data_IF_175088783305
#
_entry.id   IF_175088783305
#
_cell.length_a   1.000
_cell.length_b   1.000
_cell.length_c   1.000
_cell.angle_alpha   90.00
_cell.angle_beta   90.00
_cell.angle_gamma   90.00
#
_symmetry.space_group_name_H-M   'P 1'
#
loop_
_entity.id
_entity.type
_entity.pdbx_description
1 polymer ?
#
# COMPACT_ATOMS: atom_id res chain seq x y z
N UNK A 1 12.64 23.29 -6.73
CA UNK A 1 13.25 22.00 -6.14
C UNK A 1 12.74 21.37 -6.37
N UNK A 2 14.56 19.80 -6.20
CA UNK A 2 14.23 18.86 -6.95
C UNK A 2 13.35 18.11 -6.18
N UNK A 3 11.90 17.65 -5.78
CA UNK A 3 11.88 16.70 -4.82
C UNK A 3 12.65 15.32 -4.75
N UNK A 4 12.98 14.72 -3.72
CA UNK A 4 13.99 13.85 -4.00
C UNK A 4 13.18 12.62 -4.28
N UNK A 5 14.05 11.54 -4.83
CA UNK A 5 13.42 10.53 -5.45
C UNK A 5 12.10 9.88 -4.57
N UNK A 6 12.70 9.63 -3.68
CA UNK A 6 11.66 9.58 -2.79
C UNK A 6 10.37 8.97 -2.19
N UNK A 7 10.04 10.80 -2.16
CA UNK A 7 9.16 11.72 -2.15
C UNK A 7 7.87 11.02 -3.64
N UNK A 8 9.03 11.32 -4.13
CA UNK A 8 8.53 11.50 -6.13
C UNK A 8 7.79 9.91 -6.34
N UNK A 9 8.46 9.22 -5.60
CA UNK A 9 8.03 7.60 -5.97
C UNK A 9 6.58 7.52 -4.73
N UNK A 10 6.51 7.64 -3.27
CA UNK A 10 5.50 7.89 -2.65
C UNK A 10 4.38 8.10 -3.32
N UNK A 11 4.37 9.53 -3.11
CA UNK A 11 3.63 10.59 -3.66
C UNK A 11 2.75 9.44 -4.75
N UNK A 12 3.29 9.23 -6.10
CA UNK A 12 2.92 8.66 -7.63
C UNK A 12 2.13 7.45 -6.49
N UNK A 13 3.15 6.58 -5.67
CA UNK A 13 2.11 5.44 -5.38
C UNK A 13 0.72 5.50 -4.30
N UNK A 14 0.97 6.29 -3.86
CA UNK A 14 -0.46 6.91 -3.18
C UNK A 14 -1.13 7.21 -4.20
N UNK A 15 -1.43 8.15 -4.99
CA UNK A 15 -1.94 8.59 -6.21
C UNK A 15 -2.35 7.22 -6.98
N UNK A 16 -1.44 6.24 -7.34
CA UNK A 16 -2.11 5.40 -8.03
C UNK A 16 -3.15 4.09 -7.53
N UNK A 17 -2.82 4.15 -5.88
CA UNK A 17 -3.16 3.52 -4.84
C UNK A 17 -4.96 4.30 -4.85
N UNK A 18 -4.99 5.55 -5.02
CA UNK A 18 -6.15 5.70 -4.89
C UNK A 18 -7.26 5.93 -5.76
N UNK A 19 -6.80 6.04 -6.88
CA UNK A 19 -7.29 5.86 -8.60
C UNK A 19 -7.93 4.26 -8.24
N UNK A 20 -7.36 3.42 -7.81
CA UNK A 20 -8.07 2.24 -8.32
C UNK A 20 -9.04 1.70 -6.53
N UNK A 21 -8.67 2.73 -5.45
CA UNK A 21 -10.15 2.30 -4.95
C UNK A 21 -11.28 2.82 -5.16
N UNK A 22 -10.82 4.40 -5.78
CA UNK A 22 -12.20 5.23 -6.24
C UNK A 22 -13.23 4.37 -7.57
N UNK A 23 -12.12 3.67 -8.08
CA UNK A 23 -12.42 3.09 -9.00
C UNK A 23 -13.79 1.40 -8.49
N UNK A 24 -12.93 1.31 -7.65
CA UNK A 24 -13.91 0.01 -6.89
C UNK A 24 -14.96 0.88 -5.99
N UNK A 25 -14.98 1.85 -5.86
CA UNK A 25 -16.50 2.20 -4.94
C UNK A 25 -17.87 2.47 -6.01
N UNK A 26 -17.47 2.79 -7.30
CA UNK A 26 -18.31 2.28 -8.28
C UNK A 26 -18.83 0.94 -8.88
N UNK A 27 -18.19 0.08 -7.96
CA UNK A 27 -18.69 -1.94 -8.14
C UNK A 27 -19.75 -2.32 -7.07
N UNK A 28 -20.20 -3.12 -7.91
CA UNK A 28 -21.56 -3.34 -6.74
C UNK A 28 -20.59 -4.47 -5.79
N UNK A 29 -20.82 -4.60 -4.54
CA UNK A 29 -20.82 -5.35 -3.54
C UNK A 29 -19.89 -7.07 -4.25
N UNK A 30 -20.75 -7.45 -4.96
CA UNK A 30 -20.82 -8.95 -5.26
C UNK A 30 -19.17 -8.78 -6.34
N UNK A 31 -19.03 -7.82 -7.02
CA UNK A 31 -18.12 -8.02 -7.99
C UNK A 31 -16.83 -7.69 -7.22
N UNK A 32 -17.01 -6.62 -6.54
CA UNK A 32 -15.90 -6.22 -5.66
C UNK A 32 -15.49 -7.42 -4.68
N UNK A 33 -16.34 -8.22 -4.88
CA UNK A 33 -15.75 -9.59 -3.60
C UNK A 33 -15.88 -10.83 -4.57
N UNK A 34 -15.80 -10.60 -6.09
CA UNK A 34 -15.68 -11.91 -6.64
C UNK A 34 -14.22 -12.30 -6.74
N UNK A 35 -14.80 -14.02 -6.67
CA UNK A 35 -13.37 -14.53 -6.66
C UNK A 35 -12.70 -14.47 -8.06
N UNK A 36 -11.71 -14.45 -8.45
CA UNK A 36 -10.62 -14.18 -9.03
C UNK A 36 -9.53 -15.01 -8.88
N UNK A 37 -8.80 -15.48 -10.29
CA UNK A 37 -7.46 -16.17 -10.05
C UNK A 37 -6.04 -15.51 -10.11
N UNK A 38 -6.28 -14.44 -9.39
CA UNK A 38 -5.01 -13.53 -9.46
C UNK A 38 -4.62 -12.47 -7.88
N UNK A 39 -3.65 -12.84 -7.65
CA UNK A 39 -3.16 -12.03 -6.08
C UNK A 39 -4.14 -13.32 -5.06
N UNK A 40 -4.00 -12.02 -4.14
CA UNK A 40 -4.90 -12.48 -3.00
C UNK A 40 -6.61 -12.96 -3.26
N UNK A 41 -7.39 -13.17 -4.45
CA UNK A 41 -8.12 -13.35 -5.11
C UNK A 41 -9.31 -13.12 -5.58
N UNK A 42 -9.34 -11.79 -4.67
CA UNK A 42 -10.53 -10.89 -5.14
C UNK A 42 -9.74 -9.63 -5.33
N UNK A 43 -10.62 -8.19 -5.82
CA UNK A 43 -10.58 -7.11 -5.08
C UNK A 43 -10.39 -6.77 -3.88
N UNK A 44 -11.70 -6.99 -2.72
CA UNK A 44 -11.55 -6.87 -2.11
C UNK A 44 -10.11 -7.09 -0.67
N UNK A 45 -9.72 -8.83 -0.86
CA UNK A 45 -9.08 -9.31 -0.45
C UNK A 45 -7.65 -8.90 -0.87
N UNK A 46 -7.32 -8.13 -2.33
CA UNK A 46 -6.37 -7.21 -2.92
C UNK A 46 -5.83 -5.73 -2.30
N UNK A 47 -6.92 -5.50 -2.10
CA UNK A 47 -6.81 -3.67 -1.68
C UNK A 47 -6.91 -3.80 0.07
N UNK A 48 -7.62 -4.95 0.47
CA UNK A 48 -7.55 -4.92 2.24
C UNK A 48 -5.88 -5.19 2.79
N UNK A 49 -5.36 -6.52 1.95
CA UNK A 49 -4.20 -6.98 1.85
C UNK A 49 -3.53 -5.05 1.80
N UNK A 50 -3.37 -4.22 0.47
CA UNK A 50 -2.36 -3.69 0.38
C UNK A 50 -2.86 -2.64 1.28
N UNK A 51 -3.59 -2.13 2.07
CA UNK A 51 -3.76 -0.99 3.05
C UNK A 51 -3.58 -1.67 4.12
N UNK A 52 -3.66 -2.37 4.80
CA UNK A 52 -3.61 -3.00 5.48
C UNK A 52 -1.65 -3.07 5.88
N UNK A 53 -1.34 -3.48 4.93
CA UNK A 53 0.06 -3.27 4.30
C UNK A 53 0.85 -1.61 5.25
N UNK A 54 0.33 -0.89 4.20
CA UNK A 54 0.49 0.81 4.72
C UNK A 54 0.54 0.99 6.43
N UNK A 55 -0.36 -0.10 6.95
CA UNK A 55 -0.15 0.25 8.33
C UNK A 55 0.51 -0.52 9.36
N UNK A 56 1.14 -1.81 8.87
CA UNK A 56 1.84 -2.81 9.00
C UNK A 56 3.58 -1.98 8.88
N UNK A 57 3.65 -1.37 7.96
CA UNK A 57 5.12 -0.62 7.41
C UNK A 57 4.88 0.23 8.33
N UNK A 58 3.66 1.51 8.41
CA UNK A 58 4.18 2.75 9.65
C UNK A 58 4.55 1.80 10.84
N UNK A 59 3.74 0.92 11.23
CA UNK A 59 4.67 0.55 12.65
C UNK A 59 5.62 0.54 12.93
N UNK A 60 6.41 -0.87 11.68
CA UNK A 60 7.85 -1.11 11.89
C UNK A 60 8.70 0.27 11.59
N UNK A 61 8.26 1.25 10.98
CA UNK A 61 8.86 2.19 10.63
C UNK A 61 9.25 3.02 11.96
N UNK A 62 7.73 3.08 12.91
CA UNK A 62 7.85 3.47 13.84
C UNK A 62 8.69 2.82 15.34
N UNK A 63 9.24 1.85 14.86
CA UNK A 63 9.72 0.92 15.56
C UNK A 63 8.69 0.41 16.47
N UNK A 64 7.20 0.46 16.27
CA UNK A 64 5.90 -0.04 17.15
C UNK A 64 6.17 -1.60 17.27
N UNK A 65 5.39 -2.58 17.30
CA UNK A 65 4.33 -3.52 17.50
C UNK A 65 3.21 -3.46 16.61
N UNK A 66 3.51 -3.99 15.11
CA UNK A 66 2.40 -4.09 14.79
C UNK A 66 0.93 -4.30 15.54
N UNK A 67 0.16 -3.17 14.69
CA UNK A 67 -1.37 -3.56 15.01
C UNK A 67 -1.77 -4.48 14.31
N UNK A 68 -3.20 -5.52 14.89
CA UNK A 68 -3.53 -6.79 14.23
C UNK A 68 -3.59 -6.46 13.07
N UNK A 69 -3.60 -6.91 11.47
CA UNK A 69 -3.90 -7.25 10.10
C UNK A 69 -5.14 -7.12 10.00
N UNK A 70 -5.46 -6.02 8.98
CA UNK A 70 -6.94 -5.57 8.52
C UNK A 70 -7.59 -6.98 8.13
N UNK A 71 -7.02 -7.96 7.24
CA UNK A 71 -6.81 -9.57 6.69
C UNK A 71 -7.67 -10.33 8.15
N UNK A 72 -7.36 -9.77 9.22
CA UNK A 72 -7.36 -11.00 10.46
C UNK A 72 -8.69 -10.69 11.25
N UNK A 73 -9.50 -9.20 11.09
CA UNK A 73 -10.28 -8.54 11.52
C UNK A 73 -11.61 -9.94 11.24
N UNK A 74 -11.42 -10.65 10.33
CA UNK A 74 -12.93 -11.95 9.63
C UNK A 74 -14.01 -10.79 9.49
N UNK A 75 -13.63 -9.26 8.62
CA UNK A 75 -14.94 -9.15 8.37
C UNK A 75 -14.54 -8.46 6.73
N UNK A 76 -15.41 -8.84 5.76
CA UNK A 76 -15.58 -8.32 4.18
C UNK A 76 -15.54 -6.33 4.58
N UNK A 77 -14.97 -5.95 3.87
CA UNK A 77 -14.94 -4.21 3.65
C UNK A 77 -15.66 -4.13 2.30
N UNK A 78 -16.33 -2.98 2.59
CA UNK A 78 -16.68 -1.85 1.08
C UNK A 78 -15.48 -1.65 0.36
N UNK A 79 -15.80 -0.89 -0.53
CA UNK A 79 -14.16 -0.10 -1.38
C UNK A 79 -14.20 1.14 -0.81
N UNK A 80 -15.10 1.65 -0.26
CA UNK A 80 -15.66 2.77 0.70
C UNK A 80 -15.02 2.91 1.78
N UNK A 81 -15.34 2.12 2.39
CA UNK A 81 -14.26 1.65 3.80
C UNK A 81 -13.03 1.63 3.65
N UNK A 82 -12.62 1.06 2.49
CA UNK A 82 -11.21 0.68 2.59
C UNK A 82 -10.48 2.02 1.84
N UNK A 83 -10.71 2.72 1.58
CA UNK A 83 -10.97 3.96 1.14
C UNK A 83 -10.44 4.94 2.09
N UNK A 84 -11.97 5.25 2.80
CA UNK A 84 -11.34 5.78 3.90
C UNK A 84 -10.36 5.45 5.18
N UNK A 85 -9.97 3.71 5.09
CA UNK A 85 -9.05 3.59 5.82
C UNK A 85 -7.64 3.93 5.34
N UNK A 86 -7.74 3.85 3.73
CA UNK A 86 -6.26 4.21 2.86
C UNK A 86 -6.15 5.83 3.10
N UNK A 87 -6.89 6.43 3.29
CA UNK A 87 -6.79 7.91 3.95
C UNK A 87 -6.16 7.91 5.24
N UNK A 88 -6.56 7.31 6.16
CA UNK A 88 -6.14 7.40 7.55
C UNK A 88 -4.20 6.50 7.19
N UNK A 89 -4.46 5.45 6.81
CA UNK A 89 -3.21 4.48 6.39
C UNK A 89 -1.80 5.18 5.47
N UNK A 90 -2.30 5.70 4.67
CA UNK A 90 -1.45 7.40 3.80
C UNK A 90 -1.07 8.47 4.72
N UNK A 91 -1.75 9.01 5.47
CA UNK A 91 -1.23 10.01 6.69
C UNK A 91 -0.15 9.63 7.31
N UNK A 92 -0.54 8.31 8.02
CA UNK A 92 0.54 7.93 8.91
C UNK A 92 1.49 7.37 8.63
N UNK A 93 1.32 7.08 7.52
CA UNK A 93 2.68 6.58 6.59
C UNK A 93 3.28 7.34 6.14
N UNK A 94 2.61 8.20 5.43
CA UNK A 94 3.37 9.69 4.60
C UNK A 94 4.42 10.32 6.01
N UNK A 95 3.69 10.51 6.91
CA UNK A 95 4.38 10.93 7.90
C UNK A 95 5.57 10.10 8.60
N UNK A 96 5.74 8.70 8.99
CA UNK A 96 6.77 7.22 8.93
C UNK A 96 7.82 7.76 8.27
N UNK A 97 7.40 7.63 6.68
CA UNK A 97 8.56 7.93 5.76
C UNK A 97 9.01 9.01 6.07
N UNK A 98 8.79 10.03 5.74
CA UNK A 98 9.21 11.53 6.21
C UNK A 98 9.68 11.71 7.10
N UNK A 99 9.80 11.29 8.24
CA UNK A 99 10.50 11.46 9.73
C UNK A 99 11.61 9.72 9.15
N UNK A 100 11.40 9.10 8.95
CA UNK A 100 12.73 7.84 8.76
C UNK A 100 13.41 8.87 8.24
N UNK A 101 13.44 9.36 6.77
CA UNK A 101 13.93 10.03 5.76
C UNK A 101 15.11 11.02 6.23
N UNK A 102 14.28 12.11 7.21
CA UNK A 102 14.92 13.32 8.11
C UNK A 102 15.64 12.27 8.80
N UNK A 103 15.80 11.19 9.96
CA UNK A 103 17.10 11.10 10.70
C UNK A 103 17.80 10.32 10.25
N UNK A 104 17.20 9.28 9.42
CA UNK A 104 18.39 8.21 9.45
C UNK A 104 19.06 8.13 8.33
N UNK A 105 20.04 7.51 7.77
CA UNK A 105 20.69 6.93 6.21
C UNK A 105 20.18 6.34 5.61
N UNK A 106 19.63 6.31 4.58
CA UNK A 106 19.55 4.96 3.72
C UNK A 106 20.14 3.87 4.08
N UNK A 107 21.14 3.60 4.44
CA UNK A 107 22.30 2.83 4.34
C UNK A 107 22.11 2.39 6.18
N UNK A 108 21.34 3.33 6.53
CA UNK A 108 21.34 2.56 8.55
C UNK A 108 20.49 1.57 8.65
N UNK A 109 20.95 0.47 9.10
CA UNK A 109 20.02 -0.96 9.65
C UNK A 109 19.02 -1.01 10.47
N UNK A 110 18.49 -1.76 10.43
CA UNK A 110 17.07 -1.73 11.30
C UNK A 110 16.69 -2.70 11.76
N UNK A 111 15.84 -3.26 12.30
CA UNK A 111 15.36 -4.81 12.92
C UNK A 111 13.85 -4.46 11.71
N UNK A 112 14.04 -5.79 10.95
CA UNK A 112 12.73 -5.59 10.14
C UNK A 112 12.38 -6.97 10.46
N UNK A 113 11.54 -7.59 11.18
CA UNK A 113 10.89 -8.27 11.36
C UNK A 113 9.30 -8.92 10.68
N UNK A 114 8.97 -9.52 9.83
CA UNK A 114 7.96 -9.64 9.11
C UNK A 114 6.94 -10.89 9.59
N UNK A 115 6.98 -10.87 11.03
CA UNK A 115 6.11 -11.78 10.90
C UNK A 115 5.07 -10.70 12.10
N UNK A 116 4.18 -11.54 12.17
CA UNK A 116 3.09 -10.25 12.88
C UNK A 116 3.02 -11.54 14.64
N UNK A 117 3.75 -11.93 14.88
CA UNK A 117 3.94 -12.99 15.87
C UNK A 117 5.41 -13.50 16.20
N UNK A 118 5.18 -13.29 17.63
CA UNK A 118 6.48 -13.48 18.00
C UNK A 118 7.50 -12.25 18.19
N UNK A 119 8.77 -12.62 19.06
CA UNK A 119 9.46 -11.76 19.30
C UNK A 119 10.45 -11.01 18.44
N UNK A 120 10.79 -9.54 18.35
CA UNK A 120 11.85 -9.19 16.89
C UNK A 120 13.48 -9.85 16.96
N UNK A 121 14.05 -10.56 15.77
CA UNK A 121 14.54 -11.23 16.00
C UNK A 121 16.09 -9.90 16.02
N UNK A 122 17.04 -10.02 17.30
CA UNK A 122 17.84 -8.75 16.44
C UNK A 122 18.41 -9.14 15.69
N UNK A 123 18.40 -9.71 14.96
CA UNK A 123 19.43 -10.44 13.94
C UNK A 123 19.29 -10.00 12.66
N UNK A 124 17.74 -10.19 12.77
CA UNK A 124 16.80 -9.67 11.05
C UNK A 124 16.77 -8.20 11.21
N UNK A 125 18.06 -7.79 10.52
CA UNK A 125 18.51 -5.98 10.02
C UNK A 125 18.56 -6.26 8.88
N UNK A 126 17.80 -5.09 8.16
CA UNK A 126 17.88 -4.50 7.09
C UNK A 126 18.63 -2.77 6.79
N UNK A 127 18.84 -2.94 5.72
CA UNK A 127 18.86 -1.35 5.36
C UNK A 127 17.55 -0.30 5.46
N UNK A 128 17.07 0.58 5.42
CA UNK A 128 16.04 1.63 5.70
C UNK A 128 15.67 1.49 4.08
N UNK A 129 16.76 1.87 2.95
CA UNK A 129 16.72 1.65 1.70
C UNK A 129 16.06 0.63 0.58
N UNK A 130 16.39 -0.65 1.45
CA UNK A 130 15.84 -1.75 1.39
C UNK A 130 14.35 -2.05 1.50
N UNK A 131 14.52 -1.67 3.04
CA UNK A 131 12.32 -1.48 3.13
C UNK A 131 11.76 -0.76 2.22
N UNK A 132 12.71 0.49 2.01
CA UNK A 132 11.97 1.56 1.25
C UNK A 132 11.23 0.70 -0.23
N UNK A 133 12.09 0.47 -0.71
CA UNK A 133 11.96 -0.29 -1.59
C UNK A 133 11.17 -1.51 -2.14
N UNK A 134 10.97 -2.10 -1.02
CA UNK A 134 10.12 -3.42 -0.55
C UNK A 134 8.48 -3.02 -0.74
N UNK A 135 8.23 -1.79 0.25
CA UNK A 135 7.08 -0.68 0.05
C UNK A 135 6.34 -0.63 -1.05
N UNK A 136 7.72 0.11 -2.01
CA UNK A 136 7.38 0.09 -3.26
C UNK A 136 7.10 -0.76 -4.35
N UNK A 137 8.09 -1.92 -4.09
CA UNK A 137 7.65 -2.70 -5.01
C UNK A 137 5.95 -3.83 -4.59
N UNK A 138 5.73 -4.11 -3.69
CA UNK A 138 4.35 -4.80 -3.04
C UNK A 138 3.03 -3.36 -3.91
N UNK A 139 3.63 -2.34 -3.47
CA UNK A 139 1.90 -1.46 -3.91
C UNK A 139 1.94 -1.61 -5.19
N UNK A 140 3.66 -2.11 -6.08
CA UNK A 140 3.09 -1.98 -7.55
C UNK A 140 2.02 -3.24 -7.96
N UNK A 141 2.97 -4.08 -7.21
CA UNK A 141 2.22 -5.18 -7.33
C UNK A 141 1.24 -5.80 -7.33
N UNK A 142 0.44 -4.79 -6.44
CA UNK A 142 -1.17 -5.18 -5.63
C UNK A 142 -1.95 -4.43 -6.75
N UNK A 143 -1.55 -3.17 -7.15
CA UNK A 143 -2.22 -2.13 -8.37
C UNK A 143 -2.53 -2.77 -9.48
N UNK A 144 -0.91 -3.48 -10.13
CA UNK A 144 -1.30 -4.25 -11.01
C UNK A 144 -2.37 -5.46 -11.03
N UNK A 145 -2.60 -6.35 -9.92
CA UNK A 145 -3.30 -7.27 -9.71
C UNK A 145 -4.36 -6.89 -9.63
N UNK A 146 -4.89 -5.79 -8.75
CA UNK A 146 -6.13 -5.10 -8.76
C UNK A 146 -6.38 -4.78 -10.16
N UNK A 147 -5.75 -3.78 -10.69
CA UNK A 147 -6.08 -3.09 -12.23
C UNK A 147 -6.58 -4.16 -13.27
N UNK A 148 -5.78 -5.60 -13.21
CA UNK A 148 -6.23 -6.82 -14.23
C UNK A 148 -7.68 -7.15 -13.83
N UNK A 149 -8.03 -6.76 -12.47
CA UNK A 149 -8.80 -7.95 -11.86
C UNK A 149 -10.47 -7.22 -12.15
N UNK A 150 -9.85 -5.35 -12.51
CA UNK A 150 -11.14 -4.16 -12.89
C UNK A 150 -11.20 -4.30 -14.70
N UNK A 151 -10.45 -5.06 -15.19
CA UNK A 151 -10.17 -5.19 -16.42
C UNK A 151 -11.12 -6.49 -16.51
N UNK A 152 -10.77 -7.49 -16.32
CA UNK A 152 -11.63 -8.62 -16.15
C UNK A 152 -13.39 -8.72 -15.99
N UNK A 153 -13.16 -7.86 -14.85
CA UNK A 153 -14.88 -7.04 -14.83
C UNK A 153 -15.73 -6.69 -15.90
N UNK A 154 -14.88 -5.99 -16.92
CA UNK A 154 -15.28 -5.37 -17.62
C UNK A 154 -15.02 -3.63 -17.45
N UNK A 155 -14.50 -3.46 -16.50
CA UNK A 155 -14.24 -2.17 -15.26
C UNK A 155 -12.77 -1.61 -16.01
N UNK A 156 -12.67 -0.56 -16.81
CA UNK A 156 -11.33 -0.17 -17.08
C UNK A 156 -11.17 0.89 -15.85
N UNK A 157 -9.78 1.06 -15.77
CA UNK A 157 -9.53 2.20 -14.79
C UNK A 157 -9.60 3.58 -15.80
N UNK A 158 -9.83 4.39 -14.87
CA UNK A 158 -10.11 6.23 -15.36
C UNK A 158 -9.16 6.81 -16.33
N UNK A 159 -7.72 6.40 -15.96
CA UNK A 159 -6.44 6.65 -16.25
C UNK A 159 -5.66 5.86 -16.48
N UNK A 160 -4.50 5.65 -17.16
CA UNK A 160 -3.76 4.75 -17.15
C UNK A 160 -2.65 4.89 -15.81
N UNK A 161 -2.04 3.78 -15.02
CA UNK A 161 -1.47 3.66 -14.05
C UNK A 161 0.19 3.84 -14.14
N UNK A 162 0.55 5.33 -14.68
CA UNK A 162 2.32 5.75 -14.95
C UNK A 162 2.33 7.26 -14.78
N UNK A 163 3.68 7.15 -13.77
CA UNK A 163 4.18 8.72 -13.92
C UNK A 163 3.83 9.37 -14.43
N UNK A 164 4.03 9.34 -15.86
CA UNK A 164 4.05 10.74 -16.56
C UNK A 164 2.07 10.66 -16.87
N UNK A 165 1.38 9.61 -16.33
CA UNK A 165 -0.41 10.45 -16.15
C UNK A 165 -0.36 11.02 -14.94
N UNK A 166 0.32 10.52 -14.36
CA UNK A 166 0.88 11.05 -12.77
C UNK A 166 0.95 12.96 -12.54
N UNK A 167 2.00 13.09 -13.48
CA UNK A 167 2.84 14.24 -13.46
C UNK A 167 1.51 15.17 -14.07
N UNK A 168 0.59 14.83 -15.43
CA UNK A 168 0.26 15.94 -16.03
C UNK A 168 -1.40 15.50 -15.53
N UNK A 169 -1.51 14.58 -14.26
CA UNK A 169 -3.18 14.76 -13.02
C UNK A 169 -2.95 15.17 -11.74
N UNK A 170 -1.37 15.84 -11.45
CA UNK A 170 -1.01 16.19 -9.81
C UNK A 170 -2.29 17.04 -9.72
N UNK A 171 -3.26 17.17 -8.15
CA UNK A 171 -3.74 18.51 -7.72
C UNK A 171 -3.51 19.32 -7.69
#
# INVERSE_FOLDING_TARGET
MNQPLTETLFAYDRWATRIILEACVELAQEDFERPLHIGPGSLERTLNHLVGALFFFTDRLNRQVPRPRLEKDGRTKTASELLALFEQADREFSAAVTRTIATHALGDLFNWTDTDEGPIDPDDQIPYALALAQMIDHGIQHRTQAADMLELLGKGLPLALSPFVWENNKP
#
